data_IF_566277811477
#
_entry.id   IF_566277811477
#
_cell.length_a   1.000
_cell.length_b   1.000
_cell.length_c   1.000
_cell.angle_alpha   90.00
_cell.angle_beta   90.00
_cell.angle_gamma   90.00
#
_symmetry.space_group_name_H-M   'P 1'
#
loop_
_entity.id
_entity.type
_entity.pdbx_description
1 polymer ?
#
# COMPACT_ATOMS: atom_id res chain seq x y z
N UNK A 1 43.74 18.65 -30.22
CA UNK A 1 42.13 19.24 -30.31
C UNK A 1 42.10 18.65 -28.54
N UNK A 2 41.25 19.69 -27.98
CA UNK A 2 40.60 19.85 -27.41
C UNK A 2 39.77 21.44 -26.88
N UNK A 3 38.81 21.79 -26.79
CA UNK A 3 38.12 22.88 -26.55
C UNK A 3 37.25 22.93 -25.04
N UNK A 4 37.32 23.94 -24.15
CA UNK A 4 36.22 24.08 -22.83
C UNK A 4 35.43 24.98 -23.52
N UNK A 5 34.48 24.09 -22.87
CA UNK A 5 32.70 24.89 -22.65
C UNK A 5 32.93 25.49 -21.67
N UNK A 6 32.15 27.03 -21.44
CA UNK A 6 32.09 28.01 -20.83
C UNK A 6 30.66 28.24 -20.98
N UNK A 7 29.64 28.30 -20.12
CA UNK A 7 28.42 28.96 -19.67
C UNK A 7 27.57 28.72 -18.87
N UNK A 8 27.87 29.95 -17.64
CA UNK A 8 27.35 30.91 -17.19
C UNK A 8 25.63 30.68 -17.55
N UNK A 9 24.90 30.61 -15.88
CA UNK A 9 23.39 30.83 -15.89
C UNK A 9 23.37 32.28 -15.05
N UNK A 10 22.50 32.85 -15.73
CA UNK A 10 21.61 34.08 -15.49
C UNK A 10 20.13 33.66 -15.19
N UNK A 11 19.75 34.45 -13.92
CA UNK A 11 18.48 34.48 -13.00
C UNK A 11 17.20 35.05 -14.70
N UNK A 12 16.21 34.75 -13.99
CA UNK A 12 14.89 35.30 -14.25
C UNK A 12 13.64 34.96 -13.56
N UNK A 13 12.87 36.21 -12.67
CA UNK A 13 11.58 35.47 -11.99
C UNK A 13 10.14 36.06 -12.94
N UNK A 14 9.60 35.31 -12.19
CA UNK A 14 8.11 35.90 -12.06
C UNK A 14 6.90 34.52 -11.75
N UNK A 15 6.14 34.38 -10.95
CA UNK A 15 5.60 35.41 -10.12
C UNK A 15 4.02 35.12 -9.99
N UNK A 16 3.10 34.61 -9.17
CA UNK A 16 1.62 34.58 -8.75
C UNK A 16 1.15 34.26 -7.48
N UNK A 17 0.15 35.21 -7.05
CA UNK A 17 -0.66 35.90 -5.84
C UNK A 17 -1.44 34.56 -5.51
N UNK A 18 -1.73 34.22 -4.09
CA UNK A 18 -3.22 33.56 -3.47
C UNK A 18 -2.49 34.38 -2.12
N UNK A 19 -3.87 35.04 -1.50
CA UNK A 19 -4.28 34.89 -0.05
C UNK A 19 -5.35 35.81 0.17
N UNK A 20 -6.62 35.13 0.54
CA UNK A 20 -7.07 35.46 0.71
C UNK A 20 -8.84 35.17 1.22
N UNK A 21 -9.13 34.17 1.85
CA UNK A 21 -10.45 33.57 2.17
C UNK A 21 -10.90 33.97 3.62
N UNK A 22 -11.97 34.49 4.10
CA UNK A 22 -12.03 35.02 5.18
C UNK A 22 -13.52 33.75 5.36
N UNK A 23 -13.31 33.45 6.79
CA UNK A 23 -14.46 32.89 7.67
C UNK A 23 -14.86 33.05 8.88
N UNK A 24 -15.92 34.40 9.13
CA UNK A 24 -16.38 34.64 10.50
C UNK A 24 -17.20 33.22 10.96
N UNK A 25 -17.04 33.03 12.59
CA UNK A 25 -17.90 32.04 12.59
C UNK A 25 -18.40 32.62 14.80
N UNK A 26 -19.33 33.00 14.88
CA UNK A 26 -19.51 33.27 16.26
C UNK A 26 -20.22 32.27 16.68
N UNK A 27 -19.55 31.73 18.01
CA UNK A 27 -20.96 32.03 19.60
C UNK A 27 -20.29 31.28 20.52
N UNK A 28 -20.76 31.50 21.80
CA UNK A 28 -19.88 30.96 22.78
C UNK A 28 -21.37 30.01 23.33
N UNK A 29 -20.81 29.09 24.33
CA UNK A 29 -22.41 29.09 25.50
C UNK A 29 -21.70 27.53 26.42
N UNK A 30 -21.11 27.88 27.38
CA UNK A 30 -21.01 26.38 28.62
C UNK A 30 -21.94 26.42 29.38
N UNK A 31 -22.55 25.13 29.25
CA UNK A 31 -23.96 24.37 30.09
C UNK A 31 -23.89 23.54 30.64
N UNK A 32 -23.63 22.95 32.11
CA UNK A 32 -23.29 21.95 32.98
C UNK A 32 -24.02 21.18 33.01
N UNK A 33 -23.39 20.24 33.84
CA UNK A 33 -24.20 19.08 34.39
C UNK A 33 -25.53 18.78 34.60
N UNK A 34 -25.97 17.38 34.69
CA UNK A 34 -25.40 16.35 35.93
C UNK A 34 -26.74 15.12 35.11
N UNK A 35 -26.73 13.85 36.11
CA UNK A 35 -26.19 12.72 36.19
C UNK A 35 -27.13 11.46 36.33
N UNK A 36 -26.54 10.34 35.93
CA UNK A 36 -26.83 9.28 36.63
C UNK A 36 -27.79 8.69 35.87
N UNK A 37 -27.72 7.15 35.46
CA UNK A 37 -28.70 5.94 35.47
C UNK A 37 -29.10 5.55 34.26
N UNK A 38 -29.00 4.39 33.60
CA UNK A 38 -29.58 3.24 32.88
C UNK A 38 -30.16 3.10 31.89
N UNK A 39 -29.51 2.38 30.91
CA UNK A 39 -30.05 1.45 29.61
C UNK A 39 -29.37 2.16 28.78
N UNK A 40 -27.84 1.61 28.48
CA UNK A 40 -27.20 1.29 26.91
C UNK A 40 -28.54 0.50 26.43
N UNK A 41 -29.28 1.64 25.66
CA UNK A 41 -29.90 0.39 24.36
C UNK A 41 -28.86 0.24 23.16
N UNK A 42 -29.24 -1.05 23.37
CA UNK A 42 -28.61 -2.04 22.65
C UNK A 42 -28.50 -1.70 21.09
N UNK A 43 -28.70 -0.72 20.70
CA UNK A 43 -28.65 -0.18 19.19
C UNK A 43 -28.51 0.83 18.69
N UNK A 44 -26.89 1.17 19.06
CA UNK A 44 -25.82 1.57 18.45
C UNK A 44 -24.70 1.32 18.40
N UNK A 45 -24.92 -0.22 18.08
CA UNK A 45 -23.62 -0.69 17.11
C UNK A 45 -24.07 -1.01 16.04
N UNK A 46 -22.92 -0.50 14.82
CA UNK A 46 -23.54 0.12 13.59
C UNK A 46 -24.06 1.57 13.35
N UNK A 47 -23.16 2.52 13.53
CA UNK A 47 -23.02 3.20 12.26
C UNK A 47 -22.81 3.01 11.21
N UNK A 48 -23.79 3.06 10.22
CA UNK A 48 -23.25 2.81 8.69
C UNK A 48 -22.56 4.47 8.20
N UNK A 49 -22.26 5.13 8.83
CA UNK A 49 -21.27 6.42 8.92
C UNK A 49 -19.62 5.68 8.91
N UNK A 50 -19.47 4.84 9.53
CA UNK A 50 -17.74 4.53 9.52
C UNK A 50 -18.00 3.96 8.00
N UNK A 51 -17.61 4.74 6.84
CA UNK A 51 -16.81 4.58 5.65
C UNK A 51 -15.75 3.69 6.20
N UNK A 52 -15.44 2.20 6.78
CA UNK A 52 -14.62 1.29 6.26
C UNK A 52 -15.22 1.54 4.73
N UNK A 53 -13.97 1.18 4.10
CA UNK A 53 -14.01 1.27 2.04
C UNK A 53 -14.27 -0.60 2.47
N UNK A 54 -15.69 -1.13 2.22
CA UNK A 54 -16.44 -2.02 1.93
C UNK A 54 -15.56 -2.81 1.11
N UNK A 55 -14.55 -3.87 1.47
CA UNK A 55 -13.79 -4.64 0.64
C UNK A 55 -12.33 -4.17 -0.01
N UNK A 56 -12.10 -3.68 1.51
CA UNK A 56 -10.38 -3.43 0.88
C UNK A 56 -9.83 -5.01 1.07
N UNK A 57 -9.65 -5.20 -0.25
CA UNK A 57 -8.97 -6.64 -0.30
C UNK A 57 -8.32 -7.70 0.95
N UNK A 58 -8.48 -8.33 1.23
CA UNK A 58 -8.29 -8.96 2.65
C UNK A 58 -7.53 -9.91 1.85
N UNK A 59 -5.88 -9.57 1.50
CA UNK A 59 -5.09 -10.31 0.79
C UNK A 59 -4.48 -11.12 1.56
N UNK A 60 -4.37 -12.28 1.60
CA UNK A 60 -3.49 -13.18 2.17
C UNK A 60 -2.28 -12.69 2.13
N UNK A 61 -1.90 -12.90 3.54
CA UNK A 61 -0.52 -12.19 4.26
C UNK A 61 0.96 -13.06 3.88
N UNK A 62 0.55 -14.19 3.96
CA UNK A 62 1.10 -15.61 3.65
C UNK A 62 0.73 -16.89 2.20
N UNK A 63 1.94 -17.29 2.16
CA UNK A 63 1.48 -18.13 0.62
C UNK A 63 2.78 -19.26 0.82
N UNK A 64 1.91 -20.16 0.68
CA UNK A 64 3.40 -21.08 0.05
C UNK A 64 3.79 -21.90 -1.26
N UNK A 65 4.94 -21.65 -1.31
CA UNK A 65 5.48 -22.54 -2.55
C UNK A 65 5.01 -23.72 -2.97
N UNK A 66 4.97 -23.84 -4.24
CA UNK A 66 3.80 -24.90 -5.18
C UNK A 66 5.11 -25.75 -5.15
N UNK A 67 4.73 -27.38 -4.90
CA UNK A 67 6.00 -28.21 -5.61
C UNK A 67 6.67 -29.09 -4.10
N UNK A 68 7.61 -29.86 -4.46
CA UNK A 68 8.20 -30.86 -3.58
C UNK A 68 9.72 -29.78 -3.04
N UNK A 69 10.22 -30.13 -1.71
CA UNK A 69 11.19 -29.50 -0.88
C UNK A 69 12.35 -29.42 -1.95
N UNK A 70 12.47 -30.50 -2.81
CA UNK A 70 13.36 -30.19 -3.77
C UNK A 70 13.73 -29.54 -5.23
N UNK A 71 12.38 -28.79 -5.37
CA UNK A 71 11.92 -27.82 -6.55
C UNK A 71 12.35 -26.62 -5.66
N UNK A 72 12.44 -26.13 -6.73
CA UNK A 72 12.75 -24.59 -6.92
C UNK A 72 12.16 -23.45 -7.21
N UNK A 73 11.39 -22.28 -6.49
CA UNK A 73 10.43 -21.13 -7.23
C UNK A 73 11.80 -19.98 -7.28
N UNK A 74 11.58 -19.41 -8.67
CA UNK A 74 12.40 -18.27 -8.73
C UNK A 74 11.56 -17.10 -8.16
N UNK A 75 12.30 -16.17 -7.24
CA UNK A 75 12.16 -14.95 -7.14
C UNK A 75 13.04 -13.67 -8.01
N UNK A 76 12.30 -12.71 -8.08
CA UNK A 76 12.38 -11.79 -9.09
C UNK A 76 12.98 -10.48 -8.62
N UNK A 77 13.46 -9.44 -9.56
CA UNK A 77 13.36 -8.23 -8.80
C UNK A 77 12.06 -8.05 -9.11
N UNK A 78 11.55 -7.74 -10.11
CA UNK A 78 10.56 -7.36 -10.82
C UNK A 78 9.71 -8.68 -11.30
N UNK A 79 8.51 -8.93 -11.91
CA UNK A 79 7.43 -9.55 -13.11
C UNK A 79 8.83 -9.48 -14.06
N UNK A 80 9.02 -10.89 -14.70
CA UNK A 80 9.67 -11.32 -15.63
C UNK A 80 11.20 -11.02 -15.43
N UNK A 81 11.27 -9.98 -14.38
CA UNK A 81 13.15 -9.64 -14.31
C UNK A 81 13.93 -10.94 -13.65
N UNK A 82 15.46 -10.24 -13.39
CA UNK A 82 16.10 -11.11 -12.96
C UNK A 82 16.22 -11.71 -12.14
N UNK A 83 16.36 -13.18 -11.53
CA UNK A 83 16.30 -13.76 -10.59
C UNK A 83 17.12 -13.41 -9.48
N UNK A 84 16.67 -13.50 -8.44
CA UNK A 84 17.68 -12.58 -7.22
C UNK A 84 17.89 -14.05 -6.53
N UNK A 85 16.66 -14.36 -6.14
CA UNK A 85 16.39 -15.54 -4.84
C UNK A 85 15.95 -16.57 -4.92
N UNK A 86 16.13 -18.08 -4.66
CA UNK A 86 15.31 -18.95 -4.59
C UNK A 86 14.53 -19.60 -3.56
N UNK A 87 13.12 -20.15 -3.65
CA UNK A 87 12.43 -20.08 -2.49
C UNK A 87 12.79 -22.05 -2.67
N UNK A 88 12.66 -22.70 -1.67
CA UNK A 88 12.08 -24.20 -2.00
C UNK A 88 10.85 -24.56 -2.11
N UNK A 89 10.24 -25.71 -2.44
CA UNK A 89 8.98 -25.79 -2.64
C UNK A 89 8.30 -26.06 -1.09
N UNK A 90 7.59 -26.01 -0.94
CA UNK A 90 6.94 -25.65 0.24
C UNK A 90 6.82 -25.08 1.60
N UNK A 91 8.11 -24.09 1.16
CA UNK A 91 8.50 -23.01 2.35
C UNK A 91 6.73 -22.17 2.39
N UNK A 92 6.90 -21.65 3.33
CA UNK A 92 6.08 -20.16 3.54
C UNK A 92 6.90 -19.46 3.49
N UNK A 93 6.22 -18.39 2.48
CA UNK A 93 6.37 -17.05 2.32
C UNK A 93 5.82 -15.69 2.67
N UNK A 94 5.99 -14.46 3.22
CA UNK A 94 5.12 -13.33 3.52
C UNK A 94 4.68 -12.81 2.30
N UNK A 95 3.57 -12.45 1.97
CA UNK A 95 3.52 -11.76 1.41
C UNK A 95 2.50 -10.11 1.08
N UNK A 96 2.95 -9.46 0.69
CA UNK A 96 2.20 -7.89 1.08
C UNK A 96 1.68 -6.96 -0.06
N UNK A 97 1.73 -7.60 -1.37
CA UNK A 97 1.41 -6.89 -2.95
C UNK A 97 1.46 -7.84 -3.74
N UNK A 98 0.25 -7.67 -4.47
CA UNK A 98 0.07 -8.58 -6.17
C UNK A 98 0.04 -7.35 -6.98
N UNK A 99 0.47 -8.04 -8.16
CA UNK A 99 0.68 -7.26 -9.74
C UNK A 99 0.34 -7.85 -10.73
N UNK A 100 -0.83 -7.76 -11.35
CA UNK A 100 -0.88 -8.24 -12.51
C UNK A 100 -0.52 -7.69 -13.69
N UNK A 101 0.37 -8.62 -14.51
CA UNK A 101 0.45 -7.63 -16.08
C UNK A 101 0.14 -7.36 -16.87
N UNK A 102 0.24 -7.05 -18.35
CA UNK A 102 -0.33 -6.74 -19.34
C UNK A 102 -0.99 -8.03 -19.82
N UNK A 103 -0.13 -9.39 -19.41
CA UNK A 103 -0.97 -10.61 -20.02
C UNK A 103 -1.91 -11.33 -19.59
N UNK A 104 -2.16 -10.79 -17.92
CA UNK A 104 -3.38 -11.02 -17.29
C UNK A 104 -2.37 -11.81 -16.36
N UNK A 105 -1.27 -12.20 -16.21
CA UNK A 105 -0.59 -13.06 -15.35
C UNK A 105 0.04 -12.42 -13.73
N UNK A 106 -0.42 -13.36 -12.64
CA UNK A 106 -0.30 -12.42 -11.38
C UNK A 106 1.20 -12.93 -10.90
N UNK A 107 1.18 -12.05 -10.23
CA UNK A 107 3.11 -11.77 -9.26
C UNK A 107 2.74 -11.44 -7.88
N UNK A 108 3.44 -12.17 -7.23
CA UNK A 108 3.15 -12.01 -5.54
C UNK A 108 4.32 -10.93 -4.97
N UNK A 109 4.04 -10.05 -4.18
CA UNK A 109 5.76 -9.58 -4.10
C UNK A 109 5.88 -9.96 -2.35
N UNK A 110 7.83 -10.70 -2.08
CA UNK A 110 7.61 -11.15 -0.98
C UNK A 110 8.42 -9.82 0.02
N UNK A 111 8.43 -9.08 0.51
CA UNK A 111 9.03 -7.98 1.54
C UNK A 111 10.26 -8.57 1.83
N UNK A 112 10.32 -9.61 2.42
CA UNK A 112 11.46 -10.38 3.28
C UNK A 112 12.64 -10.30 2.24
N UNK A 113 12.50 -10.55 1.06
CA UNK A 113 13.40 -10.92 0.10
C UNK A 113 13.11 -9.55 -1.31
N UNK A 114 12.59 -8.78 -0.76
CA UNK A 114 12.52 -7.37 -1.62
C UNK A 114 12.40 -8.13 -3.16
N UNK A 115 11.00 -9.22 -3.52
CA UNK A 115 11.15 -9.88 -4.85
C UNK A 115 9.89 -10.30 -4.69
N UNK A 116 9.41 -10.83 -6.36
CA UNK A 116 8.67 -11.50 -7.21
C UNK A 116 8.30 -12.50 -7.47
N UNK A 117 7.14 -13.43 -7.21
CA UNK A 117 7.20 -14.92 -7.21
C UNK A 117 5.58 -14.44 -8.10
N UNK A 118 5.93 -15.85 -9.00
CA UNK A 118 4.35 -15.79 -9.77
C UNK A 118 3.69 -16.57 -9.63
N UNK A 119 2.42 -16.43 -9.88
CA UNK A 119 1.16 -16.59 -9.15
C UNK A 119 1.16 -18.42 -9.54
N UNK A 120 1.74 -18.91 -10.52
CA UNK A 120 1.91 -20.92 -10.74
C UNK A 120 2.49 -21.10 -10.04
N UNK A 121 3.58 -20.80 -9.00
CA UNK A 121 4.25 -21.30 -7.87
C UNK A 121 3.95 -20.77 -6.45
N UNK A 122 2.77 -20.60 -6.78
CA UNK A 122 2.89 -20.18 -4.98
C UNK A 122 0.70 -20.01 -4.97
N UNK A 123 0.93 -20.72 -3.61
CA UNK A 123 -0.82 -21.52 -3.17
C UNK A 123 -0.33 -20.11 -2.14
N UNK A 124 -2.28 -19.08 -2.09
CA UNK A 124 -2.50 -18.82 -1.50
C UNK A 124 -3.19 -19.35 -0.27
N UNK A 125 -2.95 -18.92 0.86
CA UNK A 125 -3.67 -19.28 2.15
C UNK A 125 -4.52 -18.58 2.69
#
# INVERSE_FOLDING_TARGET
MQQPFNALLKTFLLGSTVVGIAIALQLPTVAQRSPNSSRVPLDNIYHERDNLPDDADVFPRMGRIAGSQQEQSNCRVAPWGRVVTRFPGRSSVEIDRRQVDRNGESWFHNPDGNCWVHDSRIDLL
#
